data_IF_369119660453
#
_entry.id   IF_369119660453
#
_cell.length_a   1.000
_cell.length_b   1.000
_cell.length_c   1.000
_cell.angle_alpha   90.00
_cell.angle_beta   90.00
_cell.angle_gamma   90.00
#
_symmetry.space_group_name_H-M   'P 1'
#
loop_
_entity.id
_entity.type
_entity.pdbx_description
1 polymer ?
#
# COMPACT_ATOMS: atom_id res chain seq x y z
N UNK A 1 3.24 12.75 13.30
CA UNK A 1 2.73 12.88 11.45
C UNK A 1 3.43 11.83 11.14
N UNK A 2 2.76 10.57 10.58
CA UNK A 2 3.87 9.86 9.52
C UNK A 2 3.22 9.94 8.23
N UNK A 3 4.31 10.05 7.30
CA UNK A 3 4.12 10.32 5.99
C UNK A 3 3.95 8.90 5.16
N UNK A 4 3.62 9.28 4.42
CA UNK A 4 3.40 7.91 3.06
C UNK A 4 4.36 7.05 3.32
N UNK A 5 5.47 7.64 2.91
CA UNK A 5 6.92 6.93 3.10
C UNK A 5 7.59 6.19 4.05
N UNK A 6 7.39 7.19 5.15
CA UNK A 6 7.38 6.50 6.66
C UNK A 6 6.34 5.00 6.75
N UNK A 7 5.51 5.15 6.47
CA UNK A 7 4.49 4.12 6.66
C UNK A 7 4.90 2.96 5.84
N UNK A 8 4.97 3.43 4.59
CA UNK A 8 5.60 2.12 3.47
C UNK A 8 6.85 1.24 4.15
N UNK A 9 8.00 2.02 4.67
CA UNK A 9 9.51 1.65 5.43
C UNK A 9 9.14 1.05 6.64
N UNK A 10 8.16 1.49 7.52
CA UNK A 10 7.37 0.78 8.66
C UNK A 10 6.75 -0.46 8.39
N UNK A 11 6.20 -0.45 7.50
CA UNK A 11 4.75 -1.89 7.20
C UNK A 11 6.20 -2.86 6.41
N UNK A 12 6.68 -2.52 5.36
CA UNK A 12 7.57 -3.22 4.66
C UNK A 12 8.65 -4.01 5.65
N UNK A 13 9.44 -3.16 6.77
CA UNK A 13 10.29 -3.57 7.85
C UNK A 13 9.49 -4.59 9.36
N UNK A 14 8.55 -4.33 9.07
CA UNK A 14 7.14 -5.73 10.16
C UNK A 14 6.59 -6.18 9.00
N UNK A 15 7.02 -6.63 7.80
CA UNK A 15 6.04 -7.79 7.33
C UNK A 15 6.98 -8.48 6.65
N UNK A 16 6.04 -9.92 6.78
CA UNK A 16 7.01 -10.86 5.40
C UNK A 16 7.07 -10.34 4.36
N UNK A 17 8.21 -11.02 2.76
CA UNK A 17 7.74 -10.66 1.55
C UNK A 17 6.91 -10.83 1.15
N UNK A 18 6.17 -11.71 1.69
CA UNK A 18 4.21 -12.13 0.44
C UNK A 18 3.59 -10.71 0.70
N UNK A 19 3.64 -9.48 2.37
CA UNK A 19 3.60 -8.72 2.40
C UNK A 19 3.98 -7.60 1.94
N UNK A 20 5.05 -7.30 1.93
CA UNK A 20 5.72 -6.24 1.49
C UNK A 20 4.81 -5.57 0.71
N UNK A 21 4.99 -4.31 0.40
CA UNK A 21 4.03 -3.02 -0.73
C UNK A 21 4.86 -2.47 -1.19
N UNK A 22 4.34 -1.73 -2.43
CA UNK A 22 4.98 -0.54 -3.02
C UNK A 22 4.12 0.41 -2.61
N UNK A 23 4.96 1.63 -3.13
CA UNK A 23 4.02 2.87 -2.81
C UNK A 23 2.59 2.96 -3.78
N UNK A 24 2.49 2.40 -5.01
CA UNK A 24 1.70 2.48 -5.86
C UNK A 24 0.57 1.60 -5.27
N UNK A 25 1.04 0.68 -4.26
CA UNK A 25 -0.43 -0.30 -3.69
C UNK A 25 -1.17 0.15 -2.38
N UNK A 26 0.24 1.60 -1.78
CA UNK A 26 -0.35 2.33 -0.84
C UNK A 26 -1.49 3.40 -1.72
N UNK A 27 -1.31 4.23 -2.79
CA UNK A 27 -2.28 5.21 -3.29
C UNK A 27 -3.18 4.32 -3.95
N UNK A 28 -3.49 3.08 -4.44
CA UNK A 28 -4.26 2.50 -5.12
C UNK A 28 -5.30 2.21 -3.39
N UNK A 29 -4.63 1.89 -2.18
CA UNK A 29 -5.41 1.61 -1.22
C UNK A 29 -6.36 2.73 -0.72
N UNK A 30 -5.92 3.99 -0.38
CA UNK A 30 -6.03 4.74 -0.31
C UNK A 30 -7.15 5.58 -1.48
N UNK A 31 -7.13 5.55 -2.43
CA UNK A 31 -8.47 5.21 -3.65
C UNK A 31 -9.46 4.40 -3.05
N UNK A 32 -9.17 2.97 -2.96
CA UNK A 32 -9.74 2.18 -2.86
C UNK A 32 -10.58 2.59 -1.10
N UNK A 33 -10.05 2.83 0.00
CA UNK A 33 -10.84 2.83 0.90
C UNK A 33 -10.94 4.41 1.55
N UNK A 34 -11.04 5.73 1.17
CA UNK A 34 -10.92 6.94 1.07
C UNK A 34 -11.29 7.38 2.47
N UNK A 35 -12.36 6.78 3.12
CA UNK A 35 -12.89 6.84 4.60
C UNK A 35 -11.68 6.45 5.29
N UNK A 36 -10.96 5.30 4.98
CA UNK A 36 -9.91 5.16 6.55
C UNK A 36 -9.23 6.53 6.38
N UNK A 37 -8.89 7.48 5.59
CA UNK A 37 -8.02 8.57 5.78
C UNK A 37 -8.64 10.21 6.30
N UNK A 38 -8.89 10.42 7.39
CA UNK A 38 -9.49 11.66 7.02
C UNK A 38 -8.31 13.07 7.66
N UNK A 39 -7.20 12.83 7.36
CA UNK A 39 -6.25 13.64 7.11
C UNK A 39 -5.24 13.56 5.89
N UNK A 40 -4.23 13.76 5.55
CA UNK A 40 -3.29 13.80 4.96
C UNK A 40 -2.30 12.91 5.77
N UNK A 41 -2.34 12.24 6.85
CA UNK A 41 -1.68 11.39 7.78
C UNK A 41 -1.86 9.97 7.14
N UNK A 42 -0.68 9.21 7.68
CA UNK A 42 -0.52 7.52 7.42
C UNK A 42 -0.36 7.15 8.61
N UNK A 43 -1.27 7.19 9.52
CA UNK A 43 -0.89 6.93 11.10
C UNK A 43 -1.20 4.93 10.94
N UNK A 44 0.02 4.61 11.32
CA UNK A 44 0.47 3.27 11.50
C UNK A 44 -0.46 2.38 12.45
N UNK A 45 -1.09 2.88 13.65
CA UNK A 45 -1.49 1.86 14.64
C UNK A 45 -3.18 1.74 13.95
N UNK A 46 -3.76 2.84 12.87
CA UNK A 46 -4.83 2.98 12.40
C UNK A 46 -5.53 1.86 11.28
N UNK A 47 -3.71 2.04 10.55
CA UNK A 47 -4.18 2.00 8.76
C UNK A 47 -3.50 0.60 8.61
N UNK A 48 -2.60 0.30 9.05
CA UNK A 48 -1.84 -1.20 8.94
C UNK A 48 -2.00 -2.32 8.80
N UNK A 49 -3.11 -2.84 9.76
CA UNK A 49 -4.52 -3.63 10.26
C UNK A 49 -5.40 -3.70 8.55
N UNK A 50 -6.11 -2.52 8.25
CA UNK A 50 -7.04 -2.31 7.11
C UNK A 50 -6.32 -2.46 5.86
N UNK A 51 -4.77 -2.16 6.02
CA UNK A 51 -3.89 -1.99 4.76
C UNK A 51 -3.66 -3.76 4.61
N UNK A 52 -3.23 -4.64 5.44
CA UNK A 52 -3.03 -5.86 5.41
C UNK A 52 -4.00 -6.62 5.04
N UNK A 53 -5.30 -6.47 5.49
CA UNK A 53 -6.35 -7.24 4.96
C UNK A 53 -7.06 -6.74 3.67
N UNK A 54 -6.54 -5.19 3.61
CA UNK A 54 -6.77 -5.30 1.69
C UNK A 54 -6.00 -6.08 0.49
N UNK A 55 -4.44 -5.85 1.31
CA UNK A 55 -3.45 -6.78 0.49
C UNK A 55 -3.77 -8.25 0.42
N UNK A 56 -4.29 -8.75 1.50
CA UNK A 56 -4.64 -10.51 1.68
C UNK A 56 -6.07 -10.28 0.63
N UNK A 57 -6.98 -9.16 0.41
CA UNK A 57 -7.79 -9.57 -0.38
C UNK A 57 -7.47 -9.66 -1.69
N UNK A 58 -6.22 -9.11 -2.20
CA UNK A 58 -5.95 -9.22 -3.69
C UNK A 58 -5.65 -10.51 -4.40
N UNK A 59 -6.36 -10.35 -5.41
CA UNK A 59 -5.50 -12.15 -6.53
C UNK A 59 -4.09 -11.30 -6.59
N UNK A 60 -3.36 -12.86 -7.01
CA UNK A 60 -1.91 -12.37 -7.48
C UNK A 60 -1.90 -11.66 -9.02
N UNK A 61 -3.06 -11.82 -9.63
CA UNK A 61 -3.01 -11.03 -10.68
C UNK A 61 -3.40 -9.49 -10.86
N UNK A 62 -3.97 -8.77 -9.83
CA UNK A 62 -4.25 -7.57 -9.15
C UNK A 62 -2.79 -7.23 -8.81
N UNK A 63 -1.68 -7.44 -7.90
CA UNK A 63 -1.03 -7.41 -7.34
C UNK A 63 0.56 -7.19 -8.76
N UNK A 64 0.27 -8.35 -9.29
CA UNK A 64 0.81 -8.55 -10.87
C UNK A 64 0.58 -7.23 -11.35
N UNK A 65 -0.09 -6.73 -11.50
CA UNK A 65 -0.66 -5.49 -12.45
C UNK A 65 -0.26 -4.10 -12.05
N UNK A 66 -0.33 -4.16 -10.39
CA UNK A 66 0.38 -3.43 -9.73
C UNK A 66 1.51 -2.88 -9.49
N UNK A 67 2.25 -4.32 -9.85
CA UNK A 67 3.73 -4.00 -9.92
C UNK A 67 4.49 -4.28 -11.34
N UNK A 68 3.52 -4.50 -12.58
CA UNK A 68 4.14 -4.15 -13.96
C UNK A 68 4.01 -2.87 -13.93
N UNK A 69 3.55 -1.93 -13.61
CA UNK A 69 3.29 -0.50 -14.17
C UNK A 69 4.69 0.25 -13.90
N UNK A 70 5.93 -0.59 -14.08
CA UNK A 70 7.30 -0.15 -14.24
C UNK A 70 7.73 -0.62 -15.68
N UNK A 71 7.05 -0.93 -16.58
CA UNK A 71 7.80 -1.21 -17.91
C UNK A 71 6.82 -0.67 -19.03
N UNK A 72 6.57 0.21 -18.94
CA UNK A 72 5.70 0.85 -20.07
C UNK A 72 5.85 2.26 -19.90
N UNK A 73 7.37 3.25 -20.43
CA UNK A 73 6.98 4.15 -21.32
C UNK A 73 8.29 4.69 -21.21
N UNK A 74 9.51 4.11 -22.38
CA UNK A 74 10.45 5.06 -22.57
C UNK A 74 10.14 4.78 -24.51
N UNK A 75 9.79 5.77 -24.69
CA UNK A 75 9.41 6.46 -26.58
C UNK A 75 10.74 7.52 -26.35
#
# INVERSE_FOLDING_TARGET
MTTKEQFLSEHNRLSPLNLRATIIMLARFKTDKPALFKSSDWPIDKIRRPFILWLTSLTKAQKEEMSAAREGKAS
#
